data_IF_507150581775
#
_entry.id   IF_507150581775
#
_cell.length_a   1.000
_cell.length_b   1.000
_cell.length_c   1.000
_cell.angle_alpha   90.00
_cell.angle_beta   90.00
_cell.angle_gamma   90.00
#
_symmetry.space_group_name_H-M   'P 1'
#
loop_
_entity.id
_entity.type
_entity.pdbx_description
1 polymer ?
#
# COMPACT_ATOMS: atom_id res chain seq x y z
N UNK A 1 16.85 -0.45 4.41
CA UNK A 1 15.54 -0.05 4.47
C UNK A 1 14.70 -1.21 3.49
N UNK A 2 14.35 -1.40 4.66
CA UNK A 2 13.25 -2.83 4.59
C UNK A 2 11.59 -2.57 5.05
N UNK A 3 11.84 -1.41 6.41
CA UNK A 3 10.80 -1.20 7.13
C UNK A 3 11.03 0.80 7.47
N UNK A 4 9.40 1.32 7.32
CA UNK A 4 9.35 2.35 7.42
C UNK A 4 8.55 2.75 8.34
N UNK A 5 8.20 3.77 8.89
CA UNK A 5 7.62 4.00 10.60
C UNK A 5 6.90 5.23 9.89
N UNK A 6 5.52 4.97 10.14
CA UNK A 6 4.95 5.63 9.84
C UNK A 6 4.46 7.12 11.10
N UNK A 7 3.71 7.85 10.71
CA UNK A 7 3.24 8.81 11.47
C UNK A 7 2.16 8.46 12.78
N UNK A 8 1.12 7.45 12.23
CA UNK A 8 0.34 6.61 13.29
C UNK A 8 0.95 5.71 13.97
N UNK A 9 2.50 5.58 14.13
CA UNK A 9 2.99 4.44 15.18
C UNK A 9 3.30 2.81 13.81
N UNK A 10 2.60 2.94 13.26
CA UNK A 10 2.34 1.46 12.17
C UNK A 10 4.15 1.52 11.50
N UNK A 11 4.19 0.12 11.02
CA UNK A 11 5.25 -0.20 10.78
C UNK A 11 5.26 -0.51 8.93
N UNK A 12 5.32 -0.09 7.89
CA UNK A 12 5.57 -0.41 6.80
C UNK A 12 7.08 -1.48 6.61
N UNK A 13 6.46 -2.62 5.52
CA UNK A 13 7.82 -3.26 5.65
C UNK A 13 7.92 -3.79 3.75
N UNK A 14 8.79 -4.36 3.62
CA UNK A 14 8.78 -4.43 2.03
C UNK A 14 8.11 -6.33 1.92
N UNK A 15 8.20 -6.90 0.91
CA UNK A 15 7.82 -7.69 -0.15
C UNK A 15 9.30 -8.54 0.37
N UNK A 16 10.22 -7.63 -0.45
CA UNK A 16 11.39 -8.45 -0.74
C UNK A 16 12.49 -8.94 0.29
N UNK A 17 11.96 -8.68 1.58
CA UNK A 17 12.91 -8.84 2.61
C UNK A 17 11.24 -9.62 4.08
N UNK A 18 10.44 -9.64 2.97
CA UNK A 18 9.11 -10.55 3.93
C UNK A 18 9.49 -12.17 3.24
N UNK A 19 9.52 -12.04 1.80
CA UNK A 19 10.18 -13.85 1.18
C UNK A 19 11.28 -14.29 2.08
N UNK A 20 11.76 -13.57 2.16
CA UNK A 20 13.52 -14.24 2.57
C UNK A 20 13.23 -15.07 3.79
N UNK A 21 11.98 -15.05 4.52
CA UNK A 21 12.12 -15.40 5.78
C UNK A 21 10.82 -16.37 5.87
N UNK A 22 10.96 -17.33 6.73
CA UNK A 22 9.90 -18.91 6.97
C UNK A 22 8.64 -18.26 7.37
N UNK A 23 7.31 -18.35 6.66
CA UNK A 23 6.62 -18.24 6.88
C UNK A 23 5.86 -18.02 8.15
N UNK A 24 6.32 -18.95 9.39
CA UNK A 24 6.02 -19.13 10.92
C UNK A 24 6.39 -17.65 11.15
N UNK A 25 7.60 -16.63 10.35
CA UNK A 25 8.33 -15.63 11.09
C UNK A 25 7.85 -14.41 10.59
N UNK A 26 7.16 -14.46 9.59
CA UNK A 26 6.98 -13.18 8.42
C UNK A 26 5.71 -12.72 9.53
N UNK A 27 5.65 -11.41 9.61
CA UNK A 27 4.62 -10.37 10.23
C UNK A 27 4.42 -9.66 9.11
N UNK A 28 3.08 -9.73 8.18
CA UNK A 28 2.71 -9.33 7.04
C UNK A 28 2.31 -7.84 7.52
N UNK A 29 3.69 -7.03 7.08
CA UNK A 29 2.97 -5.81 7.12
C UNK A 29 3.28 -4.38 5.33
N UNK A 30 3.16 -5.68 4.37
CA UNK A 30 3.46 -4.96 2.96
C UNK A 30 2.39 -4.41 2.43
N UNK A 31 1.53 -4.62 2.92
CA UNK A 31 0.13 -3.69 2.43
C UNK A 31 -0.29 -2.22 2.80
N UNK A 32 -0.34 -1.36 2.06
CA UNK A 32 -0.61 -0.08 2.86
C UNK A 32 -1.67 0.62 1.87
N UNK A 33 -1.94 1.42 2.64
CA UNK A 33 -3.22 2.60 1.92
C UNK A 33 -2.61 3.82 1.81
N UNK A 34 -2.59 4.47 0.72
CA UNK A 34 -1.82 5.64 -0.16
C UNK A 34 -2.64 6.71 -0.55
N UNK A 35 -2.36 8.18 -0.80
CA UNK A 35 -3.04 8.97 -1.22
C UNK A 35 -2.63 9.22 -2.88
N UNK A 36 -2.95 9.23 -3.58
CA UNK A 36 -2.24 9.45 -4.87
C UNK A 36 -2.92 10.59 -5.53
N UNK A 37 -2.91 11.54 -6.25
CA UNK A 37 -3.55 12.84 -6.89
C UNK A 37 -5.15 13.46 -6.02
N UNK A 38 -5.21 12.93 -4.43
CA UNK A 38 -6.69 13.12 -4.12
C UNK A 38 -7.11 11.76 -3.82
N UNK A 39 -6.82 11.00 -4.57
CA UNK A 39 -7.47 9.73 -4.23
C UNK A 39 -6.65 8.64 -3.31
N UNK A 40 -7.72 8.01 -2.95
CA UNK A 40 -7.27 6.90 -1.89
C UNK A 40 -6.99 5.79 -2.62
N UNK A 41 -5.78 4.93 -3.00
CA UNK A 41 -5.21 3.83 -3.04
C UNK A 41 -4.62 3.01 -2.31
N UNK A 42 -4.78 1.54 -2.88
CA UNK A 42 -4.32 0.16 -2.25
C UNK A 42 -3.38 -0.33 -3.10
N UNK A 43 -2.18 -0.56 -2.25
CA UNK A 43 -0.91 -1.33 -3.09
C UNK A 43 -0.10 -1.78 -1.75
N UNK A 44 0.55 -3.10 -2.02
CA UNK A 44 1.53 -4.31 -1.71
C UNK A 44 3.20 -3.22 -2.26
N UNK A 45 3.76 -2.76 -1.14
CA UNK A 45 5.16 -2.50 -0.86
C UNK A 45 6.23 -3.22 -1.33
N UNK A 46 6.44 -3.34 -2.51
CA UNK A 46 7.94 -4.05 -3.55
C UNK A 46 9.52 -4.01 -2.68
N UNK A 47 9.43 -2.01 -2.29
CA UNK A 47 11.21 -1.68 -2.07
C UNK A 47 11.07 -0.45 -1.39
N UNK A 48 12.03 -0.01 -0.89
CA UNK A 48 12.03 1.04 -0.23
C UNK A 48 13.45 2.02 -1.14
N UNK A 49 13.30 2.93 -1.70
CA UNK A 49 14.83 3.46 -1.92
C UNK A 49 14.84 5.06 -1.94
N UNK A 50 15.70 5.84 -2.65
CA UNK A 50 16.13 6.91 -2.85
C UNK A 50 16.29 7.20 -4.30
N UNK A 51 15.78 8.50 -4.77
CA UNK A 51 16.25 9.06 -5.59
C UNK A 51 17.15 10.31 -5.64
N UNK A 52 17.96 10.38 -6.71
CA UNK A 52 18.35 11.55 -6.55
C UNK A 52 17.35 12.52 -7.86
N UNK A 53 17.34 13.59 -7.43
CA UNK A 53 16.58 14.42 -8.41
C UNK A 53 16.53 15.57 -8.50
N UNK A 54 16.35 15.99 -9.49
CA UNK A 54 17.09 17.88 -10.24
C UNK A 54 16.36 18.92 -9.05
N UNK A 55 17.18 19.48 -8.27
CA UNK A 55 16.74 21.07 -7.60
C UNK A 55 16.14 22.15 -8.00
N UNK A 56 17.43 22.47 -8.99
CA UNK A 56 17.27 23.15 -9.86
C UNK A 56 18.86 23.45 -10.46
N UNK A 57 19.49 24.46 -10.54
CA UNK A 57 20.78 24.69 -11.05
C UNK A 57 21.86 25.78 -10.23
N UNK A 58 22.86 25.77 -10.06
CA UNK A 58 23.92 26.04 -9.58
C UNK A 58 23.85 27.86 -9.86
N UNK A 59 25.00 28.83 -9.75
CA UNK A 59 25.41 29.65 -9.75
C UNK A 59 26.52 29.74 -11.44
N UNK A 60 26.97 28.45 -11.38
CA UNK A 60 27.75 28.07 -12.68
C UNK A 60 26.90 26.87 -13.72
N UNK A 61 25.58 26.80 -13.66
CA UNK A 61 24.71 26.70 -14.10
C UNK A 61 24.51 24.82 -14.02
N UNK A 62 25.59 23.99 -13.10
CA UNK A 62 25.61 22.92 -13.17
C UNK A 62 24.38 22.47 -12.01
N UNK A 63 23.65 21.44 -12.06
CA UNK A 63 22.39 20.57 -11.24
C UNK A 63 22.97 20.20 -10.20
N UNK A 64 21.84 20.95 -9.41
CA UNK A 64 21.79 20.57 -7.89
C UNK A 64 20.81 19.67 -7.84
N UNK A 65 21.21 18.49 -6.97
CA UNK A 65 20.36 17.13 -6.72
C UNK A 65 20.21 17.49 -5.41
N UNK A 66 18.78 16.91 -4.67
CA UNK A 66 18.37 16.09 -3.54
C UNK A 66 18.10 14.91 -3.68
N UNK A 67 18.25 14.39 -2.48
CA UNK A 67 17.59 13.06 -2.35
C UNK A 67 16.20 13.10 -2.06
N UNK A 68 15.37 12.03 -2.78
CA UNK A 68 14.05 11.85 -2.43
C UNK A 68 13.60 10.53 -1.84
N UNK A 69 13.63 10.51 -1.21
CA UNK A 69 13.01 8.82 -0.44
C UNK A 69 11.38 8.53 -1.08
N UNK A 70 11.58 7.31 -1.79
CA UNK A 70 10.88 6.48 -2.69
C UNK A 70 10.50 5.25 -2.34
N UNK A 71 9.07 4.78 -2.90
CA UNK A 71 8.49 3.47 -2.61
C UNK A 71 8.19 3.00 -3.79
N UNK A 72 8.67 1.50 -4.06
CA UNK A 72 8.43 0.81 -5.18
C UNK A 72 6.74 0.02 -5.06
N UNK A 73 5.83 0.37 -5.31
CA UNK A 73 4.75 -0.35 -5.04
C UNK A 73 3.91 -1.25 -6.10
N UNK A 74 3.52 -2.19 -5.81
CA UNK A 74 2.46 -3.04 -6.49
C UNK A 74 1.22 -2.75 -6.46
N UNK A 75 0.07 -1.81 -7.46
CA UNK A 75 -1.08 -0.81 -7.11
C UNK A 75 -1.99 -2.16 -7.18
N UNK A 76 -3.42 -2.21 -6.32
CA UNK A 76 -4.57 -3.13 -6.57
C UNK A 76 -5.87 -2.23 -7.06
N UNK A 77 -6.59 -2.87 -7.21
CA UNK A 77 -7.77 -2.45 -7.46
C UNK A 77 -8.78 -1.51 -6.77
N UNK A 78 -9.16 -0.73 -7.48
CA UNK A 78 -10.77 -0.36 -6.21
C UNK A 78 -11.33 -1.46 -6.06
N UNK A 79 -12.12 -1.29 -4.59
CA UNK A 79 -13.14 -2.42 -3.80
C UNK A 79 -14.36 -3.03 -5.53
N UNK A 80 -14.19 -4.35 -5.33
CA UNK A 80 -15.46 -4.48 -5.99
C UNK A 80 -16.94 -3.94 -5.41
N UNK A 81 -17.50 -3.06 -6.45
CA UNK A 81 -18.75 -2.12 -6.17
C UNK A 81 -20.13 -3.37 -5.77
N UNK A 82 -19.77 -4.31 -6.61
CA UNK A 82 -21.23 -5.04 -5.99
C UNK A 82 -20.98 -5.65 -4.51
N UNK A 83 -20.15 -6.92 -4.67
CA UNK A 83 -19.49 -7.32 -3.43
C UNK A 83 -19.85 -5.84 -2.07
N UNK A 84 -19.44 -4.63 -2.06
CA UNK A 84 -19.80 -3.69 -1.34
C UNK A 84 -21.00 -3.52 -0.83
N UNK A 85 -21.50 -3.64 -2.48
CA UNK A 85 -22.99 -2.97 -2.21
C UNK A 85 -23.62 -4.31 -1.38
N UNK A 86 -23.70 -5.58 -1.69
CA UNK A 86 -23.97 -6.81 -1.10
C UNK A 86 -23.98 -6.90 0.08
N UNK A 87 -22.73 -6.83 0.65
CA UNK A 87 -22.65 -6.94 1.58
C UNK A 87 -22.45 -5.77 2.81
N UNK A 88 -23.70 -4.75 2.54
CA UNK A 88 -23.72 -3.51 2.91
C UNK A 88 -22.37 -2.56 3.39
N UNK A 89 -21.54 -2.50 2.69
CA UNK A 89 -20.19 -1.66 2.73
C UNK A 89 -19.39 -3.03 3.96
N UNK A 90 -19.50 -3.87 4.49
CA UNK A 90 -18.90 -4.93 5.03
C UNK A 90 -17.62 -5.22 4.53
N UNK A 91 -17.67 -5.87 3.29
CA UNK A 91 -16.30 -6.29 2.03
C UNK A 91 -16.28 -5.01 1.14
N UNK A 92 -15.00 -4.60 1.66
CA UNK A 92 -14.14 -4.42 0.33
C UNK A 92 -12.92 -5.23 0.01
N UNK A 93 -13.44 -5.68 -1.20
CA UNK A 93 -12.78 -6.39 -1.92
C UNK A 93 -12.19 -6.16 -2.88
N UNK A 94 -10.85 -6.63 -3.30
CA UNK A 94 -9.37 -6.20 -5.01
C UNK A 94 -8.99 -7.17 -4.90
N UNK A 95 -8.42 -6.54 -5.77
CA UNK A 95 -7.19 -7.85 -6.55
C UNK A 95 -5.99 -7.03 -6.80
N UNK A 96 -4.70 -7.26 -6.86
CA UNK A 96 -3.62 -6.91 -7.76
C UNK A 96 -3.94 -6.35 -9.14
N UNK A 97 -3.41 -5.36 -9.45
CA UNK A 97 -3.67 -4.92 -10.86
C UNK A 97 -2.46 -5.55 -11.77
N UNK A 98 -2.51 -6.64 -12.49
CA UNK A 98 -1.25 -7.17 -13.17
C UNK A 98 -0.09 -6.34 -13.96
N UNK A 99 1.10 -5.78 -13.70
CA UNK A 99 1.74 -5.11 -13.99
C UNK A 99 1.83 -3.48 -13.89
N UNK A 100 0.91 -3.28 -13.15
CA UNK A 100 0.79 -1.82 -12.31
C UNK A 100 2.17 -1.87 -11.20
N UNK A 101 3.23 -1.40 -11.53
CA UNK A 101 4.08 -1.36 -11.02
C UNK A 101 4.37 0.55 -10.57
N UNK A 102 4.49 0.94 -9.68
CA UNK A 102 4.73 2.84 -9.87
C UNK A 102 5.96 3.24 -8.72
N UNK A 103 6.67 4.22 -8.73
CA UNK A 103 7.40 4.78 -8.03
C UNK A 103 7.01 6.15 -7.68
N UNK A 104 6.42 5.71 -6.23
CA UNK A 104 6.13 6.90 -5.25
C UNK A 104 6.46 7.71 -4.35
N UNK A 105 5.83 9.01 -4.00
CA UNK A 105 6.45 9.11 -2.40
C UNK A 105 6.16 8.75 -1.35
N UNK A 106 7.33 8.35 -0.68
CA UNK A 106 7.42 7.55 0.71
C UNK A 106 6.03 8.01 1.62
N UNK A 107 5.71 9.43 1.14
CA UNK A 107 4.80 10.27 2.46
C UNK A 107 3.35 10.19 1.90
N UNK A 108 3.50 9.52 0.76
CA UNK A 108 2.09 9.45 0.23
C UNK A 108 1.82 7.94 1.43
N UNK A 109 2.17 7.43 1.85
CA UNK A 109 1.61 6.03 2.33
C UNK A 109 1.19 6.51 3.95
N UNK A 110 -0.36 6.38 3.88
CA UNK A 110 -1.01 6.68 5.07
C UNK A 110 -1.12 5.45 6.22
N UNK A 111 -1.72 4.21 5.83
CA UNK A 111 -1.53 3.42 6.76
C UNK A 111 -0.97 2.05 6.12
N UNK A 112 -1.05 1.62 7.30
CA UNK A 112 -0.70 -0.29 7.16
C UNK A 112 -1.90 -1.05 6.81
N UNK A 113 -2.07 -1.62 6.16
CA UNK A 113 -3.17 -2.58 5.99
C UNK A 113 -3.34 -3.98 6.30
N UNK A 114 -4.13 -4.80 6.30
CA UNK A 114 -4.06 -6.33 5.95
C UNK A 114 -4.78 -6.50 4.88
N UNK A 115 -4.36 -7.20 3.76
CA UNK A 115 -5.16 -7.69 2.93
C UNK A 115 -4.92 -9.24 2.86
N UNK A 116 -6.45 -9.57 3.41
CA UNK A 116 -6.69 -11.10 3.68
C UNK A 116 -7.15 -11.96 2.40
N UNK A 117 -6.22 -12.75 2.34
CA UNK A 117 -6.89 -13.92 0.86
C UNK A 117 -8.04 -15.12 1.18
N UNK A 118 -9.19 -14.45 -0.14
CA UNK A 118 -10.37 -15.13 -0.17
C UNK A 118 -10.75 -15.19 -1.54
N UNK A 119 -12.16 -16.16 -1.66
CA UNK A 119 -12.79 -16.42 -2.71
C UNK A 119 -14.03 -16.46 -3.13
N UNK A 120 -14.65 -15.40 -2.85
CA UNK A 120 -15.95 -14.78 -3.19
C UNK A 120 -16.33 -15.69 -4.08
N UNK A 121 -17.99 -15.67 -4.03
CA UNK A 121 -18.37 -15.82 -5.63
C UNK A 121 -19.33 -14.11 -5.92
N UNK A 122 -18.43 -14.02 -7.27
CA UNK A 122 -19.23 -13.08 -7.75
C UNK A 122 -20.77 -12.77 -8.01
N UNK A 123 -21.69 -12.01 -8.30
CA UNK A 123 -22.98 -11.86 -8.90
C UNK A 123 -22.67 -11.91 -10.49
N UNK A 124 -21.61 -12.25 -10.93
CA UNK A 124 -21.61 -12.90 -12.19
C UNK A 124 -21.67 -14.14 -12.26
N UNK A 125 -21.81 -14.94 -10.84
CA UNK A 125 -21.96 -16.09 -10.87
C UNK A 125 -20.17 -16.72 -11.02
N UNK A 126 -19.34 -16.11 -11.28
CA UNK A 126 -17.78 -15.87 -10.95
C UNK A 126 -17.29 -16.63 -9.35
N UNK A 127 -16.52 -17.73 -9.12
CA UNK A 127 -15.69 -17.36 -7.41
C UNK A 127 -13.95 -17.27 -8.46
N UNK A 128 -13.45 -16.10 -7.69
CA UNK A 128 -12.02 -15.84 -7.90
C UNK A 128 -11.64 -15.78 -7.04
N UNK A 129 -9.91 -15.56 -7.09
CA UNK A 129 -9.32 -14.75 -5.93
C UNK A 129 -9.25 -13.96 -5.90
N UNK A 130 -9.20 -13.21 -4.80
CA UNK A 130 -9.23 -11.77 -4.04
C UNK A 130 -8.50 -11.52 -2.70
N UNK A 131 -8.80 -10.44 -2.19
CA UNK A 131 -8.51 -10.07 -1.18
C UNK A 131 -9.21 -8.96 -0.48
N UNK A 132 -9.56 -9.43 0.65
CA UNK A 132 -10.96 -8.59 1.69
C UNK A 132 -9.78 -7.37 2.32
N UNK A 133 -9.75 -6.53 2.18
CA UNK A 133 -9.01 -4.70 2.67
C UNK A 133 -9.83 -4.97 4.47
N UNK A 134 -8.71 -5.19 5.34
CA UNK A 134 -8.98 -5.35 6.58
C UNK A 134 -8.39 -4.09 7.56
N UNK A 135 -8.47 -2.84 7.77
CA UNK A 135 -8.25 -1.74 8.67
C UNK A 135 -7.69 -1.97 9.83
N UNK A 136 -6.57 -1.64 10.58
CA UNK A 136 -6.74 -1.94 11.80
C UNK A 136 -8.05 -0.98 12.67
N UNK A 137 -9.01 -1.52 13.29
CA UNK A 137 -9.44 -0.44 13.98
C UNK A 137 -9.30 0.68 14.53
N UNK A 138 -9.10 1.94 14.12
CA UNK A 138 -8.51 3.02 15.42
C UNK A 138 -9.01 2.48 16.59
N UNK A 139 -8.47 2.89 17.59
CA UNK A 139 -8.92 3.02 19.24
C UNK A 139 -9.55 4.20 19.21
N UNK A 140 -10.34 4.12 18.81
CA UNK A 140 -11.02 5.85 19.28
C UNK A 140 -11.64 5.83 20.51
N UNK A 141 -10.25 5.98 21.90
CA UNK A 141 -10.23 6.59 22.74
C UNK A 141 -10.99 7.92 22.82
N UNK A 142 -12.62 7.54 22.58
CA UNK A 142 -13.33 8.56 23.67
C UNK A 142 -12.98 8.97 24.68
N UNK A 143 -12.04 10.20 25.17
CA UNK A 143 -12.01 11.05 26.00
C UNK A 143 -13.23 11.46 26.67
N UNK A 144 -13.48 10.48 27.65
CA UNK A 144 -14.60 11.31 28.55
C UNK A 144 -13.97 12.31 29.63
#
# INVERSE_FOLDING_TARGET
WAHLCLPNGQTARTVWRETEKPAEKVCISHNVKLVLDGEICLAEILYFTCLAVVDGLDEDGEQIFHWQAVVLVMMDSCPDCHLLKLSFHAVSSCKPIEDDIRIIDVKSITDVIGMVPHRPNLPSGVTEDRFLLVEKPGLDIVTF
#
